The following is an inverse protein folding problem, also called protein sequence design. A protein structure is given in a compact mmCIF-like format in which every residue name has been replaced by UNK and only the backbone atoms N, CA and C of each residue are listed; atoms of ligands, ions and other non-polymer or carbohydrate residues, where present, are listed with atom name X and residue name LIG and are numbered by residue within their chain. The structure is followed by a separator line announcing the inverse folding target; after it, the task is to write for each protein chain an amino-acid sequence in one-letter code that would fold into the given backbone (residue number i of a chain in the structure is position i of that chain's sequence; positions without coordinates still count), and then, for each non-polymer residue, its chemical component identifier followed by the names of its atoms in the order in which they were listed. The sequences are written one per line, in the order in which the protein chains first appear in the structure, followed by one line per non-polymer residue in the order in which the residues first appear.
data_IF_176820277451
#
_entry.id   IF_176820277451
#
_cell.length_a   1.000
_cell.length_b   1.000
_cell.length_c   1.000
_cell.angle_alpha   90.00
_cell.angle_beta   90.00
_cell.angle_gamma   90.00
#
_symmetry.space_group_name_H-M   'P 1'
#
loop_
_entity.id
_entity.type
_entity.pdbx_description
1 polymer ?
#
# COMPACT_ATOMS: atom_id res chain seq x y z
N UNK A 1 -0.33 18.55 -40.90
CA UNK A 1 -0.57 17.04 -40.62
C UNK A 1 -1.51 17.02 -39.14
N UNK A 2 -2.70 16.73 -39.36
CA UNK A 2 -3.73 16.31 -38.43
C UNK A 2 -3.18 15.05 -38.05
N UNK A 3 -2.58 14.93 -37.20
CA UNK A 3 -2.09 13.82 -35.81
C UNK A 3 -3.49 13.09 -35.67
N UNK A 4 -3.86 11.61 -36.15
CA UNK A 4 -4.59 10.85 -35.52
C UNK A 4 -5.13 10.59 -34.05
N UNK A 5 -6.03 11.46 -33.04
CA UNK A 5 -6.00 11.15 -32.32
C UNK A 5 -5.93 9.50 -31.79
N UNK A 6 -4.83 9.30 -30.85
CA UNK A 6 -4.88 8.40 -30.13
C UNK A 6 -5.85 8.93 -28.88
N UNK A 7 -7.12 8.08 -28.31
CA UNK A 7 -8.05 9.28 -27.83
C UNK A 7 -7.29 8.99 -26.61
N UNK A 8 -7.60 10.40 -26.22
CA UNK A 8 -7.15 10.87 -25.01
C UNK A 8 -7.88 10.44 -23.63
N UNK A 9 -7.14 10.10 -23.05
CA UNK A 9 -7.76 9.59 -21.70
C UNK A 9 -7.81 11.00 -21.08
N UNK A 10 -8.82 11.30 -20.31
CA UNK A 10 -9.24 12.55 -19.36
C UNK A 10 -7.95 12.33 -17.84
N UNK A 11 -7.83 14.00 -17.50
CA UNK A 11 -6.76 13.49 -15.99
C UNK A 11 -8.13 12.79 -14.92
N UNK A 12 -7.12 11.86 -14.50
CA UNK A 12 -7.77 10.87 -13.18
C UNK A 12 -8.40 9.67 -13.63
N UNK A 13 -9.15 9.37 -14.82
CA UNK A 13 -9.54 8.56 -15.87
C UNK A 13 -8.62 7.32 -15.59
N UNK A 14 -9.35 6.50 -14.44
CA UNK A 14 -8.98 4.57 -14.34
C UNK A 14 -8.67 3.79 -15.84
N UNK A 15 -7.43 3.16 -15.77
CA UNK A 15 -7.32 2.54 -16.76
C UNK A 15 -6.95 0.89 -16.07
N UNK A 16 -7.32 0.11 -16.86
CA UNK A 16 -7.67 0.20 -17.48
C UNK A 16 -9.73 0.83 -17.10
N UNK A 17 -10.54 1.32 -17.79
CA UNK A 17 -12.04 1.79 -17.17
C UNK A 17 -12.56 1.00 -15.84
N UNK A 18 -12.28 0.79 -14.51
CA UNK A 18 -12.77 -0.42 -13.31
C UNK A 18 -12.69 0.35 -12.27
N UNK A 19 -13.81 -0.09 -11.61
CA UNK A 19 -13.61 0.50 -10.20
C UNK A 19 -12.64 -0.01 -9.39
N UNK A 20 -11.92 -0.46 -9.23
CA UNK A 20 -10.64 -1.17 -8.62
C UNK A 20 -9.40 -0.90 -9.55
N UNK A 21 -9.72 -0.17 -10.79
CA UNK A 21 -8.19 -0.06 -11.21
C UNK A 21 -7.21 0.76 -10.16
N UNK A 22 -5.97 0.18 -10.06
CA UNK A 22 -4.99 0.98 -9.50
C UNK A 22 -3.88 2.16 -10.06
N UNK A 23 -4.13 1.96 -11.69
CA UNK A 23 -3.92 3.12 -12.17
C UNK A 23 -4.63 4.35 -13.09
N UNK A 24 -4.20 5.83 -13.08
CA UNK A 24 -4.92 6.67 -13.59
C UNK A 24 -4.17 7.10 -14.44
N UNK A 25 -4.92 7.70 -15.60
CA UNK A 25 -4.05 8.79 -16.93
C UNK A 25 -3.78 10.10 -16.27
N UNK A 26 -2.39 10.55 -16.53
CA UNK A 26 -1.66 11.86 -16.31
C UNK A 26 -1.33 11.95 -17.99
N UNK A 27 -2.37 12.65 -18.74
CA UNK A 27 -2.31 13.00 -20.07
C UNK A 27 -1.44 13.95 -20.49
N UNK A 28 -1.06 14.86 -19.58
CA UNK A 28 -0.26 15.93 -19.90
C UNK A 28 1.35 16.28 -18.63
N UNK A 29 2.22 16.43 -18.87
CA UNK A 29 3.08 17.08 -18.41
C UNK A 29 2.79 17.71 -16.79
N UNK A 30 1.94 18.58 -16.96
CA UNK A 30 1.57 19.46 -15.80
C UNK A 30 0.41 18.41 -14.84
N UNK A 31 -0.38 18.06 -15.81
CA UNK A 31 -0.86 16.88 -14.29
C UNK A 31 0.27 15.72 -13.68
N UNK A 32 1.07 15.71 -14.43
CA UNK A 32 2.33 14.86 -13.47
C UNK A 32 2.59 15.49 -12.79
N UNK A 33 3.42 16.76 -13.20
CA UNK A 33 3.61 17.96 -12.12
C UNK A 33 2.66 17.81 -11.15
N UNK A 34 1.77 17.95 -10.99
CA UNK A 34 0.07 18.05 -10.16
C UNK A 34 0.25 16.96 -9.43
N UNK A 35 0.44 16.05 -9.75
CA UNK A 35 0.65 14.58 -8.93
C UNK A 35 1.44 14.47 -7.95
N UNK A 36 2.54 14.73 -8.69
CA UNK A 36 3.96 14.76 -7.51
C UNK A 36 3.90 15.22 -6.54
N UNK A 37 3.55 17.28 -7.02
CA UNK A 37 3.47 18.00 -5.87
C UNK A 37 2.47 18.37 -5.41
N UNK A 38 1.40 16.99 -5.16
CA UNK A 38 0.26 16.78 -4.52
C UNK A 38 -0.95 18.07 -4.59
N UNK A 39 -0.96 18.53 -5.69
CA UNK A 39 -1.79 19.53 -6.15
C UNK A 39 -3.26 19.23 -5.95
N UNK A 40 -4.17 19.66 -4.84
CA UNK A 40 -5.18 19.70 -4.53
C UNK A 40 -6.57 19.33 -5.75
N UNK A 41 -5.68 20.01 -6.89
CA UNK A 41 -6.96 20.28 -8.03
C UNK A 41 -7.05 19.10 -8.68
N UNK A 42 -5.56 18.59 -8.96
CA UNK A 42 -5.06 17.17 -9.66
C UNK A 42 -5.32 15.69 -8.71
N UNK A 43 -5.66 16.15 -7.58
CA UNK A 43 -5.36 14.75 -6.65
C UNK A 43 -7.36 14.56 -6.79
N UNK A 44 -8.08 15.81 -6.25
CA UNK A 44 -9.49 15.75 -6.23
C UNK A 44 -9.65 15.15 -7.59
N UNK A 45 -9.34 15.26 -8.51
CA UNK A 45 -10.02 13.91 -10.21
C UNK A 45 -9.66 12.71 -9.97
N UNK A 46 -8.80 12.39 -8.98
CA UNK A 46 -8.26 11.61 -9.29
C UNK A 46 -9.51 9.94 -7.88
N UNK A 47 -10.35 9.36 -8.85
CA UNK A 47 -11.33 8.52 -7.94
C UNK A 47 -10.01 7.51 -7.18
N UNK A 48 -8.93 7.40 -7.65
CA UNK A 48 -8.16 6.34 -7.03
C UNK A 48 -7.19 6.83 -7.71
N UNK A 49 -5.96 6.18 -7.56
CA UNK A 49 -4.23 6.32 -7.91
C UNK A 49 -3.53 5.36 -7.45
N UNK A 50 -2.23 5.49 -7.54
CA UNK A 50 -1.11 4.92 -7.48
C UNK A 50 -1.06 4.83 -5.72
N UNK A 51 -1.58 3.30 -5.44
CA UNK A 51 -2.25 3.43 -4.06
C UNK A 51 -2.18 3.77 -2.35
N UNK A 52 -0.20 4.37 -2.78
CA UNK A 52 -0.04 4.64 -1.61
C UNK A 52 0.18 6.62 -1.75
N UNK A 53 -0.12 6.95 -2.92
CA UNK A 53 -0.21 8.65 -2.73
C UNK A 53 -1.59 8.86 -2.52
N UNK A 54 -2.79 7.94 -2.96
CA UNK A 54 -3.97 8.57 -3.39
C UNK A 54 -4.80 7.12 -2.51
N UNK A 55 -5.72 7.37 -1.54
CA UNK A 55 -6.37 6.18 -1.18
C UNK A 55 -8.03 6.05 -2.20
N UNK A 56 -8.11 4.66 -2.56
CA UNK A 56 -9.16 4.67 -2.96
C UNK A 56 -10.32 5.03 -2.17
N UNK A 57 -11.38 6.09 -2.87
CA UNK A 57 -12.82 6.21 -2.36
C UNK A 57 -13.13 5.09 -1.86
N UNK A 58 -13.49 3.67 -2.08
CA UNK A 58 -13.96 2.75 -0.83
C UNK A 58 -13.85 2.52 0.10
N UNK A 59 -12.31 2.78 0.05
CA UNK A 59 -11.61 2.79 1.18
C UNK A 59 -11.60 3.62 2.31
N UNK A 60 -11.89 5.06 1.44
CA UNK A 60 -12.03 6.51 2.04
C UNK A 60 -13.91 6.44 2.90
N UNK A 61 -14.38 6.14 2.50
CA UNK A 61 -15.93 5.67 2.31
C UNK A 61 -16.28 4.60 3.32
N UNK A 62 -15.43 3.75 3.60
CA UNK A 62 -15.31 2.94 5.14
C UNK A 62 -14.98 3.34 5.84
N UNK A 63 -14.03 4.40 5.72
CA UNK A 63 -13.34 4.92 6.99
C UNK A 63 -14.18 6.30 7.49
N UNK A 64 -14.94 6.67 6.24
CA UNK A 64 -16.00 7.98 6.87
C UNK A 64 -16.86 6.71 7.40
N UNK A 65 -17.20 6.32 7.15
CA UNK A 65 -18.73 5.51 8.27
C UNK A 65 -18.31 4.77 9.41
N UNK A 66 -17.08 4.14 9.31
CA UNK A 66 -16.71 3.57 10.73
C UNK A 66 -16.02 4.77 11.91
N UNK A 67 -15.62 6.04 11.73
CA UNK A 67 -15.22 7.03 12.66
C UNK A 67 -17.18 7.76 12.43
N UNK A 68 -18.01 7.95 11.84
CA UNK A 68 -18.80 8.58 12.08
C UNK A 68 -18.68 10.03 12.30
N UNK A 69 -19.41 10.82 13.18
CA UNK A 69 -19.04 11.95 13.48
C UNK A 69 -17.30 12.58 13.72
N UNK A 70 -16.45 11.40 13.91
CA UNK A 70 -15.09 11.82 14.18
C UNK A 70 -14.48 11.99 12.90
N UNK A 71 -15.19 11.68 11.75
CA UNK A 71 -14.61 11.97 10.49
C UNK A 71 -14.20 13.18 10.20
N UNK A 72 -14.86 14.55 10.81
CA UNK A 72 -14.25 15.44 10.56
C UNK A 72 -12.69 16.15 11.24
N UNK A 73 -12.91 15.29 12.44
CA UNK A 73 -11.24 15.94 13.30
C UNK A 73 -10.38 14.32 13.50
N UNK A 74 -10.61 13.52 13.11
CA UNK A 74 -9.96 11.90 12.85
C UNK A 74 -9.40 11.78 11.75
N UNK A 75 -8.18 11.15 11.32
CA UNK A 75 -7.51 10.51 10.37
C UNK A 75 -7.92 9.01 10.43
N UNK A 76 -8.29 8.17 9.95
CA UNK A 76 -8.45 6.62 9.77
C UNK A 76 -7.30 5.82 8.78
N UNK A 77 -6.60 4.52 9.53
CA UNK A 77 -5.89 4.17 8.82
C UNK A 77 -6.40 2.32 8.92
N UNK A 78 -6.94 1.98 7.80
CA UNK A 78 -7.68 0.26 7.67
C UNK A 78 -6.72 -0.68 7.39
N UNK A 79 -5.46 -0.81 8.73
CA UNK A 79 -5.09 -2.28 8.53
C UNK A 79 -5.33 -3.63 8.14
N UNK A 80 -4.90 -4.27 6.88
CA UNK A 80 -5.31 -5.80 6.71
C UNK A 80 -5.44 -6.62 7.74
N UNK A 81 -4.14 -6.41 8.73
CA UNK A 81 -3.80 -7.46 10.03
C UNK A 81 -3.53 -6.62 10.86
N UNK A 82 -4.15 -6.98 12.02
CA UNK A 82 -4.03 -6.68 13.56
C UNK A 82 -2.37 -6.30 13.95
N UNK A 83 -1.66 -7.12 13.35
CA UNK A 83 -0.41 -6.95 13.86
C UNK A 83 0.55 -5.59 13.39
N UNK A 84 0.29 -5.46 11.98
CA UNK A 84 0.71 -4.14 11.56
C UNK A 84 0.25 -2.91 12.06
N UNK A 85 -1.24 -3.26 12.54
CA UNK A 85 -1.70 -1.80 13.83
C UNK A 85 -0.58 -1.74 14.93
N UNK A 86 -0.52 -3.01 15.61
CA UNK A 86 0.22 -2.78 16.85
C UNK A 86 1.75 -2.77 16.60
N UNK A 87 2.16 -3.15 15.47
CA UNK A 87 3.68 -2.55 14.96
C UNK A 87 3.78 -1.25 14.68
N UNK A 88 2.77 -0.38 14.56
CA UNK A 88 2.50 1.00 13.89
C UNK A 88 2.55 1.61 15.56
N UNK A 89 1.66 1.22 16.42
CA UNK A 89 1.61 1.56 17.36
C UNK A 89 2.94 1.71 18.81
N UNK A 90 3.57 0.62 18.90
CA UNK A 90 4.34 0.43 19.65
C UNK A 90 5.49 1.14 18.74
N UNK A 91 5.86 1.46 17.51
CA UNK A 91 7.45 1.92 17.10
C UNK A 91 6.98 3.20 16.71
N UNK A 92 5.69 4.08 17.06
CA UNK A 92 5.90 5.28 17.15
C UNK A 92 4.73 5.79 18.90
N UNK A 93 5.04 5.02 19.60
CA UNK A 93 4.29 5.04 20.86
C UNK A 93 3.28 5.52 20.75
N UNK A 94 2.19 5.43 20.41
CA UNK A 94 0.95 5.96 20.01
C UNK A 94 0.56 5.88 21.46
N UNK A 95 -0.03 7.12 22.35
CA UNK A 95 -0.63 7.01 23.18
C UNK A 95 -2.12 7.35 23.28
N UNK A 96 -2.67 6.57 23.74
CA UNK A 96 -4.28 6.00 23.84
C UNK A 96 -5.08 5.85 22.27
N UNK A 97 -4.53 5.19 21.47
CA UNK A 97 -5.33 5.08 20.15
C UNK A 97 -6.57 4.79 19.86
N UNK A 98 -7.56 5.11 19.32
CA UNK A 98 -9.11 4.67 19.10
C UNK A 98 -8.79 3.62 17.73
N UNK A 99 -8.99 2.12 18.46
CA UNK A 99 -8.63 1.07 17.42
C UNK A 99 -10.38 0.80 17.16
N UNK A 100 -10.96 0.36 16.17
CA UNK A 100 -11.94 -0.25 15.90
C UNK A 100 -11.68 -1.87 14.89
N UNK A 101 -11.81 -2.55 15.29
CA UNK A 101 -11.15 -4.38 15.10
C UNK A 101 -13.01 -5.26 14.11
N UNK A 102 -12.73 -5.44 13.38
CA UNK A 102 -13.37 -6.33 12.19
C UNK A 102 -12.84 -7.51 12.18
N UNK A 103 -13.44 -8.46 11.26
CA UNK A 103 -12.98 -9.78 10.91
C UNK A 103 -11.66 -9.60 10.36
N UNK A 104 -11.37 -9.15 9.34
CA UNK A 104 -10.11 -9.25 8.70
C UNK A 104 -9.53 -7.59 8.29
N UNK A 105 -9.85 -6.62 9.42
CA UNK A 105 -9.11 -5.29 9.01
C UNK A 105 -9.54 -5.08 10.87
N UNK A 106 -8.23 -3.55 10.83
CA UNK A 106 -8.38 -2.69 11.81
C UNK A 106 -7.94 -1.67 11.52
N UNK A 107 -8.86 -1.10 11.77
CA UNK A 107 -8.87 0.18 12.04
C UNK A 107 -8.29 1.30 13.37
N UNK A 108 -7.21 2.08 12.88
CA UNK A 108 -6.32 3.18 13.90
C UNK A 108 -6.62 4.52 13.74
N UNK A 109 -7.44 5.25 14.47
CA UNK A 109 -7.63 6.04 14.35
C UNK A 109 -7.03 7.63 15.31
N UNK A 110 -6.33 8.43 14.88
CA UNK A 110 -5.56 9.56 15.73
C UNK A 110 -6.62 10.60 15.22
N UNK A 111 -6.56 11.75 15.94
CA UNK A 111 -6.90 13.39 15.84
C UNK A 111 -5.82 13.96 14.56
N UNK A 112 -6.48 14.73 13.88
CA UNK A 112 -6.09 14.89 12.62
C UNK A 112 -4.96 16.39 12.98
N UNK A 113 -5.08 16.52 13.95
CA UNK A 113 -3.68 17.44 14.45
C UNK A 113 -2.50 16.87 15.15
N UNK A 114 -2.91 15.37 15.60
CA UNK A 114 -1.48 14.72 15.75
C UNK A 114 -0.10 14.54 15.43
N UNK A 115 0.90 14.99 15.60
CA UNK A 115 2.39 14.50 15.43
C UNK A 115 2.07 13.12 14.92
N UNK A 116 1.98 12.87 14.88
CA UNK A 116 2.22 10.93 14.67
C UNK A 116 1.66 11.08 13.47
N UNK A 117 0.74 11.53 12.68
CA UNK A 117 -0.03 11.27 11.57
C UNK A 117 0.84 10.69 10.57
N UNK A 118 1.90 11.81 10.65
CA UNK A 118 2.60 12.08 9.07
C UNK A 118 3.34 10.57 9.27
N UNK A 119 3.89 10.09 10.18
CA UNK A 119 4.81 9.24 10.90
C UNK A 119 4.12 7.70 9.70
N UNK A 120 2.74 7.69 10.85
CA UNK A 120 1.66 6.60 10.61
C UNK A 120 1.26 6.47 8.81
N UNK A 121 1.16 7.67 8.21
CA UNK A 121 0.83 7.71 7.02
C UNK A 121 2.11 7.19 5.83
N UNK A 122 3.22 7.71 6.61
CA UNK A 122 4.80 6.91 6.01
C UNK A 122 4.79 5.71 5.58
N UNK A 123 4.33 4.99 6.97
CA UNK A 123 4.10 4.02 7.11
C UNK A 123 3.70 2.94 6.71
N UNK A 124 2.25 3.38 6.91
CA UNK A 124 1.36 2.70 5.71
C UNK A 124 1.35 2.88 4.19
N UNK A 125 1.89 4.29 4.23
CA UNK A 125 2.48 3.78 2.35
C UNK A 125 2.88 3.40 1.92
N UNK A 126 4.78 2.86 2.72
CA UNK A 126 5.52 2.50 2.55
C UNK A 126 5.45 1.25 3.18
N UNK A 127 4.73 -0.01 3.55
CA UNK A 127 4.37 -1.30 4.12
C UNK A 127 3.41 -2.13 3.14
N UNK A 128 2.68 -1.02 2.18
CA UNK A 128 1.51 -1.61 1.85
C UNK A 128 0.59 -2.45 2.64
N UNK A 129 0.87 -1.98 3.95
CA UNK A 129 -0.71 -2.87 5.19
C UNK A 129 -1.83 -2.53 4.85
N UNK A 130 -2.49 -2.00 4.38
CA UNK A 130 -3.65 -1.47 4.26
C UNK A 130 -4.23 -2.79 3.50
N UNK A 131 -5.71 -2.25 3.82
CA UNK A 131 -6.59 -3.18 3.10
C UNK A 131 -7.22 -2.89 1.54
N UNK A 132 -7.53 -3.90 0.80
CA UNK A 132 -7.77 -3.78 -0.81
C UNK A 132 -9.09 -2.79 -0.43
N UNK A 133 -9.25 -2.31 -1.85
CA UNK A 133 -10.51 -1.55 -2.51
C UNK A 133 -11.80 -2.72 -2.42
N UNK A 134 -11.34 -3.43 -2.78
CA UNK A 134 -12.61 -4.88 -2.80
C UNK A 134 -12.97 -5.03 -1.67
N UNK A 135 -11.87 -5.54 -0.63
CA UNK A 135 -12.57 -5.30 0.76
C UNK A 135 -13.29 -3.82 1.71
N UNK A 136 -13.12 -3.03 0.76
CA UNK A 136 -13.89 -1.83 1.46
C UNK A 136 -15.18 -1.72 0.95
N UNK A 137 -15.12 -2.29 -0.74
CA UNK A 137 -16.45 -2.41 -0.96
C UNK A 137 -17.03 -3.48 -0.40
N UNK A 138 -16.99 -4.71 -0.25
CA UNK A 138 -17.19 -5.40 0.01
C UNK A 138 -17.85 -4.95 1.72
N UNK A 139 -17.22 -4.45 2.38
CA UNK A 139 -17.73 -3.65 3.48
C UNK A 139 -19.03 -3.06 3.79
N UNK A 140 -18.85 -2.09 2.58
CA UNK A 140 -19.91 -1.18 2.53
C UNK A 140 -21.09 -1.67 1.74
N UNK A 141 -21.08 -2.78 1.19
CA UNK A 141 -22.19 -3.63 0.32
C UNK A 141 -23.03 -3.86 1.61
N UNK A 142 -22.18 -4.96 2.68
CA UNK A 142 -23.29 -5.61 3.32
C UNK A 142 -24.10 -4.76 4.86
N UNK A 143 -23.01 -3.05 4.45
CA UNK A 143 -23.28 -2.20 5.69
C UNK A 143 -25.00 -0.97 5.13
N UNK A 144 -25.31 -1.95 3.85
CA UNK A 144 -26.10 -1.02 2.97
C UNK A 144 -25.75 0.83 2.39
N UNK A 145 -24.36 0.52 2.05
CA UNK A 145 -23.58 2.55 2.54
C UNK A 145 -23.61 2.03 0.56
N UNK A 146 -23.78 0.99 -0.23
CA UNK A 146 -23.41 0.78 -1.66
C UNK A 146 -24.25 0.24 -2.06
N UNK A 147 -25.15 0.31 -3.20
CA UNK A 147 -26.06 -0.61 -3.63
C UNK A 147 -25.41 -2.10 -4.63
N UNK A 148 -24.14 -1.46 -5.19
CA UNK A 148 -23.90 -2.54 -6.05
C UNK A 148 -22.42 -2.85 -5.57
N UNK A 149 -22.19 -3.78 -6.00
CA UNK A 149 -21.25 -4.91 -5.70
C UNK A 149 -20.36 -5.09 -7.16
N UNK A 150 -19.07 -5.17 -7.38
CA UNK A 150 -18.07 -5.31 -8.42
C UNK A 150 -18.21 -7.20 -8.05
N UNK A 151 -19.18 -8.21 -9.11
CA UNK A 151 -19.14 -9.61 -8.99
C UNK A 151 -17.92 -10.20 -9.54
N UNK A 152 -17.16 -10.49 -9.09
CA UNK A 152 -16.08 -11.37 -9.41
C UNK A 152 -16.31 -12.95 -9.69
N UNK A 153 -15.56 -13.50 -10.98
CA UNK A 153 -15.93 -14.68 -11.19
C UNK A 153 -15.14 -15.49 -9.60
N UNK A 154 -15.95 -16.19 -9.18
CA UNK A 154 -15.33 -17.12 -7.99
C UNK A 154 -14.68 -17.81 -8.56
N UNK A 155 -13.20 -18.14 -7.85
CA UNK A 155 -12.57 -19.96 -8.28
C UNK A 155 -11.82 -20.03 -6.91
N UNK A 156 -11.86 -21.20 -6.39
CA UNK A 156 -11.43 -21.69 -5.24
C UNK A 156 -10.34 -22.11 -5.68
N UNK A 157 -9.50 -21.74 -7.23
CA UNK A 157 -8.07 -21.99 -6.97
C UNK A 157 -7.48 -21.51 -7.80
N UNK A 158 -7.79 -20.38 -7.22
CA UNK A 158 -7.07 -18.79 -7.82
C UNK A 158 -5.90 -18.43 -7.15
N UNK A 159 -5.78 -19.05 -6.30
CA UNK A 159 -4.19 -19.00 -5.75
C UNK A 159 -2.92 -19.35 -6.31
N UNK A 160 -3.67 -21.01 -6.23
CA UNK A 160 -2.67 -21.78 -7.11
C UNK A 160 -2.66 -21.50 -8.70
N UNK A 161 -3.63 -21.11 -9.37
CA UNK A 161 -3.39 -20.47 -10.90
C UNK A 161 -2.58 -19.52 -11.03
N UNK A 162 -2.47 -18.14 -10.04
CA UNK A 162 -1.21 -17.59 -9.92
C UNK A 162 -0.30 -18.13 -9.74
N UNK A 163 0.05 -18.55 -8.62
CA UNK A 163 1.52 -19.40 -8.41
C UNK A 163 1.88 -20.25 -9.46
N UNK A 164 0.78 -20.69 -10.14
CA UNK A 164 1.32 -21.96 -11.42
C UNK A 164 1.56 -20.71 -12.27
N UNK A 165 1.13 -19.75 -13.00
CA UNK A 165 1.47 -18.51 -13.71
C UNK A 165 2.83 -18.18 -13.51
N UNK A 166 3.14 -17.99 -12.54
CA UNK A 166 4.46 -17.23 -12.01
C UNK A 166 5.51 -17.99 -12.11
N UNK A 167 5.36 -19.08 -11.35
CA UNK A 167 6.51 -20.54 -11.76
C UNK A 167 6.56 -21.06 -13.00
N UNK A 168 5.79 -20.96 -14.26
CA UNK A 168 5.86 -20.95 -15.49
C UNK A 168 6.32 -19.82 -16.27
N UNK A 169 6.45 -18.80 -15.80
CA UNK A 169 7.00 -17.64 -16.43
C UNK A 169 8.99 -17.49 -15.96
N UNK A 170 8.47 -18.17 -14.70
CA UNK A 170 10.23 -18.13 -14.16
C UNK A 170 11.12 -19.42 -14.59
N UNK A 171 10.56 -20.10 -15.12
CA UNK A 171 11.50 -21.43 -15.39
C UNK A 171 11.20 -23.10 -14.42
N UNK A 172 11.60 -23.94 -14.80
CA UNK A 172 11.59 -25.31 -14.39
C UNK A 172 12.17 -25.47 -13.02
N UNK A 173 13.28 -24.63 -11.97
CA UNK A 173 13.61 -24.38 -11.02
C UNK A 173 12.82 -24.02 -9.81
N UNK A 174 11.55 -23.18 -10.19
CA UNK A 174 10.60 -22.73 -9.22
C UNK A 174 9.55 -23.23 -9.67
N UNK A 175 8.76 -23.67 -8.16
CA UNK A 175 7.87 -24.56 -8.04
C UNK A 175 6.65 -23.46 -7.29
N UNK A 176 5.51 -24.21 -7.84
CA UNK A 176 4.44 -23.00 -7.01
C UNK A 176 4.45 -23.07 -5.47
N UNK A 177 5.16 -23.93 -4.89
CA UNK A 177 5.16 -24.39 -3.38
C UNK A 177 6.37 -23.27 -3.10
N UNK A 178 7.23 -22.47 -3.69
CA UNK A 178 8.17 -21.80 -3.54
C UNK A 178 7.42 -20.35 -3.11
N UNK A 179 6.57 -20.01 -4.10
CA UNK A 179 5.97 -19.07 -4.27
C UNK A 179 5.01 -18.35 -3.06
N UNK A 180 5.25 -17.13 -2.39
CA UNK A 180 4.38 -16.76 -1.41
C UNK A 180 3.44 -15.20 -2.24
N UNK A 181 2.44 -15.17 -2.01
CA UNK A 181 1.29 -13.70 -2.47
C UNK A 181 1.50 -12.90 -1.13
N UNK A 182 1.28 -11.95 -1.86
CA UNK A 182 1.12 -10.57 -1.23
C UNK A 182 0.12 -9.79 -1.78
N UNK A 183 -0.20 -8.90 -1.11
CA UNK A 183 -1.54 -7.94 -1.29
C UNK A 183 -0.73 -6.67 -2.68
N UNK A 184 0.63 -6.33 -2.41
CA UNK A 184 1.38 -5.53 -3.38
C UNK A 184 2.98 -5.87 -3.03
N UNK A 185 3.33 -5.21 -4.29
CA UNK A 185 5.26 -5.59 -4.13
C UNK A 185 5.70 -5.22 -2.73
N UNK A 186 5.17 -3.50 -2.48
CA UNK A 186 5.50 -2.76 -1.00
C UNK A 186 4.99 -4.37 0.25
N UNK A 187 4.29 -4.65 0.27
CA UNK A 187 3.87 -5.53 1.19
C UNK A 187 4.34 -6.78 0.87
N UNK A 188 4.89 -7.45 -0.31
CA UNK A 188 5.81 -8.62 -0.52
C UNK A 188 7.09 -8.41 0.26
N UNK A 189 7.59 -6.82 -0.20
CA UNK A 189 8.59 -6.57 0.34
C UNK A 189 8.80 -6.21 2.00
N UNK A 190 8.17 -5.89 2.67
CA UNK A 190 7.90 -5.36 4.06
C UNK A 190 7.80 -6.67 4.95
N UNK A 191 7.20 -7.70 4.29
CA UNK A 191 7.28 -9.14 5.08
C UNK A 191 8.41 -9.83 4.12
N UNK A 192 9.01 -9.94 3.97
CA UNK A 192 10.34 -10.37 3.47
C UNK A 192 11.52 -9.67 4.19
N UNK A 193 11.53 -8.53 4.32
CA UNK A 193 12.61 -7.99 4.74
C UNK A 193 12.23 -7.50 6.76
N UNK A 194 11.21 -7.62 7.15
CA UNK A 194 10.62 -8.00 8.80
C UNK A 194 11.43 -9.25 8.97
N UNK A 195 10.96 -10.44 8.45
CA UNK A 195 11.30 -12.14 8.44
C UNK A 195 13.14 -12.16 8.13
N UNK A 196 13.66 -11.53 7.38
CA UNK A 196 14.88 -11.48 7.07
C UNK A 196 15.57 -10.97 8.49
N UNK A 197 15.02 -9.76 8.68
CA UNK A 197 15.88 -8.83 9.74
C UNK A 197 15.72 -10.02 11.31
N UNK A 198 14.60 -10.08 11.67
CA UNK A 198 14.61 -11.08 12.40
C UNK A 198 15.41 -12.72 12.66
N UNK A 199 15.62 -12.89 11.41
CA UNK A 199 16.94 -14.22 11.17
C UNK A 199 17.83 -13.58 11.39
N UNK A 200 18.19 -12.31 10.76
CA UNK A 200 19.80 -11.51 10.88
C UNK A 200 20.06 -11.44 12.50
N UNK A 201 19.31 -11.01 12.94
CA UNK A 201 18.96 -10.70 14.73
C UNK A 201 19.46 -12.00 15.42
N UNK A 202 18.96 -12.85 15.42
CA UNK A 202 18.96 -14.41 15.37
C UNK A 202 20.76 -15.20 15.30
N UNK A 203 20.84 -14.10 14.07
CA UNK A 203 22.66 -14.31 13.40
C UNK A 203 23.70 -13.69 13.92
N UNK A 204 23.00 -12.65 14.87
CA UNK A 204 23.94 -12.00 15.37
C UNK A 204 24.58 -11.02 14.30
N UNK A 205 23.65 -10.93 13.14
CA UNK A 205 23.61 -10.21 11.74
C UNK A 205 23.30 -8.51 12.08
N UNK A 206 24.05 -7.15 11.85
CA UNK A 206 23.33 -6.16 12.47
C UNK A 206 23.76 -4.96 11.33
N UNK A 207 24.51 -5.48 10.05
CA UNK A 207 24.67 -4.42 8.51
C UNK A 207 24.02 -5.08 7.72
N UNK A 208 23.11 -3.97 6.92
CA UNK A 208 22.58 -4.17 6.03
C UNK A 208 22.91 -3.44 4.25
N UNK A 209 23.42 -4.36 3.48
CA UNK A 209 23.80 -2.96 2.51
C UNK A 209 22.76 -2.80 1.52
N UNK A 210 22.74 -1.58 1.28
CA UNK A 210 21.95 -1.30 0.08
C UNK A 210 22.70 -0.74 -0.81
N UNK A 211 22.96 -1.89 -2.02
CA UNK A 211 23.66 -1.47 -3.34
C UNK A 211 22.81 -0.94 -4.56
N UNK A 212 22.85 0.11 -5.09
CA UNK A 212 22.56 0.78 -5.91
C UNK A 212 21.64 1.72 -5.55
N UNK A 213 20.71 2.09 -6.78
CA UNK A 213 19.35 2.53 -6.31
C UNK A 213 18.42 1.53 -6.59
N UNK A 214 17.47 1.66 -5.43
CA UNK A 214 16.32 0.80 -5.20
C UNK A 214 15.15 1.66 -5.20
N UNK A 215 14.15 0.89 -5.43
CA UNK A 215 12.93 0.90 -5.34
C UNK A 215 12.41 1.91 -4.05
N UNK A 216 11.53 3.08 -3.78
CA UNK A 216 11.84 4.23 -3.04
C UNK A 216 11.05 3.15 -1.42
N UNK A 217 10.34 2.50 -2.12
CA UNK A 217 9.23 1.95 -0.80
C UNK A 217 10.63 0.81 0.36
N UNK A 218 10.92 0.05 -1.00
CA UNK A 218 11.94 -1.01 -0.57
C UNK A 218 13.28 -0.03 0.55
N UNK A 219 13.64 0.86 0.19
CA UNK A 219 14.31 2.21 0.90
C UNK A 219 13.82 2.24 2.16
N UNK A 220 12.39 2.80 2.36
CA UNK A 220 12.03 3.07 3.60
C UNK A 220 12.18 1.99 4.21
N UNK A 221 11.25 0.89 3.76
CA UNK A 221 11.25 -0.25 4.60
C UNK A 221 12.83 -0.62 4.94
N UNK A 222 13.95 -0.99 4.40
CA UNK A 222 15.00 -0.65 4.71
C UNK A 222 15.30 0.21 5.81
N UNK A 223 15.11 1.13 6.01
CA UNK A 223 15.55 2.53 6.57
C UNK A 223 14.76 1.95 8.13
N UNK A 224 13.19 1.66 8.11
CA UNK A 224 12.20 1.67 9.24
C UNK A 224 12.24 0.13 10.20
N UNK A 225 13.01 -0.66 9.59
CA UNK A 225 13.73 -2.04 10.45
C UNK A 225 15.26 -2.51 10.18
N UNK A 226 15.65 -1.84 9.19
CA UNK A 226 17.38 -2.46 9.45
C UNK A 226 17.96 -1.40 10.56
N UNK A 227 17.65 -0.52 10.33
CA UNK A 227 18.23 0.63 11.56
C UNK A 227 17.95 0.40 12.96
N UNK A 228 16.80 -0.16 13.13
CA UNK A 228 16.60 -0.51 14.73
C UNK A 228 17.37 -1.91 15.73
N UNK A 229 17.93 -2.73 14.40
CA UNK A 229 18.91 -3.46 15.36
C UNK A 229 20.20 -3.47 14.81
N UNK A 230 20.67 -2.79 14.18
CA UNK A 230 22.03 -2.07 13.06
C UNK A 230 22.21 -1.34 12.35
N UNK A 231 22.43 -1.28 11.12
CA UNK A 231 23.18 -0.21 10.10
C UNK A 231 22.36 -0.74 8.67
N UNK A 232 22.08 0.47 8.07
CA UNK A 232 21.83 0.63 6.76
C UNK A 232 23.07 1.05 5.64
N UNK A 233 23.93 0.37 5.36
CA UNK A 233 25.27 0.81 4.62
C UNK A 233 24.55 1.27 2.79
N UNK A 234 24.74 2.24 2.81
CA UNK A 234 24.32 2.65 0.51
C UNK A 234 25.49 2.30 0.39
N UNK A 235 25.48 1.63 -0.75
CA UNK A 235 26.89 1.41 -1.85
C UNK A 235 26.13 2.34 -2.98
N UNK A 236 26.29 3.26 -3.64
CA UNK A 236 25.94 3.87 -4.52
C UNK A 236 26.60 3.79 -6.16
N UNK A 237 28.25 3.29 -5.65
CA UNK A 237 29.12 3.42 -6.71
C UNK A 237 30.05 2.10 -6.55
N UNK A 238 30.63 1.45 -7.67
CA UNK A 238 31.72 0.53 -7.87
C UNK A 238 33.24 1.18 -7.61
N UNK A 239 33.62 0.86 -6.37
CA UNK A 239 35.14 1.41 -5.60
C UNK A 239 35.03 2.25 -4.49
N UNK A 240 33.82 2.39 -3.74
CA UNK A 240 33.77 3.37 -2.16
C UNK A 240 33.42 1.87 -1.43
N UNK A 241 34.64 1.07 -1.61
CA UNK A 241 35.03 0.23 -0.18
C UNK A 241 35.92 0.34 0.42
#
# INVERSE_FOLDING_TARGET
MKTSGVGRFSLGQPVPARTHAVCVSLPTLEDVIGYEEKNPQTLAAMPTGYPRFVRHRMIQQMVDHLLGDRAIDHCGYLFARKQDCEDVMIRYRLVNPNLTHGDHWTLLSLPRHAKENARVAAYFQHTGCGISSRQAEEYLWEHGQIEDQEVLAETDQAEFLIKETISQAHGPEVEPSDLLLASSGANAFHALFRSATEWARQKNKSVWIRWGWLYLDTIEVMNLYGGEYGSVLEVNQVGQT
#
